data_IF_449160815043
#
_entry.id   IF_449160815043
#
_cell.length_a   1.000
_cell.length_b   1.000
_cell.length_c   1.000
_cell.angle_alpha   90.00
_cell.angle_beta   90.00
_cell.angle_gamma   90.00
#
_symmetry.space_group_name_H-M   'P 1'
#
loop_
_entity.id
_entity.type
_entity.pdbx_description
1 polymer ?
#
# COMPACT_ATOMS: atom_id res chain seq x y z
N UNK A 1 -7.39 -22.86 -3.41
CA UNK A 1 -7.44 -23.06 -1.39
C UNK A 1 -6.26 -23.48 -1.76
N UNK A 2 -5.67 -22.96 -0.31
CA UNK A 2 -4.54 -23.46 -0.35
C UNK A 2 -4.25 -22.81 1.65
N UNK A 3 -3.90 -23.76 2.34
CA UNK A 3 -3.86 -23.81 3.59
C UNK A 3 -1.98 -23.24 4.16
N UNK A 4 -1.92 -22.67 5.15
CA UNK A 4 -1.19 -22.38 5.86
C UNK A 4 -0.52 -23.06 7.26
N UNK A 5 0.07 -23.75 7.71
CA UNK A 5 -0.07 -24.26 9.42
C UNK A 5 1.08 -23.55 9.52
N UNK A 6 1.31 -22.01 10.72
CA UNK A 6 2.43 -21.33 11.59
C UNK A 6 2.55 -22.16 12.75
N UNK A 7 3.57 -22.99 12.86
CA UNK A 7 3.62 -23.47 14.24
C UNK A 7 4.51 -22.49 14.81
N UNK A 8 5.01 -23.17 16.33
CA UNK A 8 5.35 -22.30 17.61
C UNK A 8 4.92 -21.06 17.34
N UNK A 9 4.06 -20.18 17.71
CA UNK A 9 3.20 -19.25 17.50
C UNK A 9 3.23 -18.65 19.11
N UNK A 10 3.88 -17.43 19.40
CA UNK A 10 3.61 -16.97 20.53
C UNK A 10 2.26 -16.75 21.43
N UNK A 11 2.03 -17.44 22.22
CA UNK A 11 0.59 -17.12 22.84
C UNK A 11 -0.04 -16.19 22.74
N UNK A 12 1.13 -14.97 23.43
CA UNK A 12 0.31 -13.50 23.25
C UNK A 12 0.47 -13.14 22.19
N UNK A 13 0.86 -13.31 21.46
CA UNK A 13 0.33 -12.71 19.88
C UNK A 13 -0.91 -13.06 19.11
N UNK A 14 -1.42 -14.87 19.95
CA UNK A 14 -2.42 -15.07 19.21
C UNK A 14 -3.58 -14.29 20.19
N UNK A 15 -3.20 -14.04 21.39
CA UNK A 15 -4.73 -13.32 21.99
C UNK A 15 -4.84 -12.04 21.93
N UNK A 16 -3.76 -11.17 21.35
CA UNK A 16 -3.77 -10.06 20.62
C UNK A 16 -4.37 -10.05 19.51
N UNK A 17 -4.51 -11.16 18.91
CA UNK A 17 -4.86 -11.24 16.74
C UNK A 17 -6.30 -11.67 17.57
N UNK A 18 -6.99 -12.23 18.77
CA UNK A 18 -8.14 -12.68 18.56
C UNK A 18 -8.75 -11.21 19.67
N UNK A 19 -7.95 -10.37 20.07
CA UNK A 19 -9.11 -9.42 20.87
C UNK A 19 -9.19 -8.47 19.33
N UNK A 20 -8.23 -8.15 18.79
CA UNK A 20 -8.44 -7.11 17.22
C UNK A 20 -9.28 -7.87 16.46
N UNK A 21 -9.60 -9.55 16.28
CA UNK A 21 -10.49 -9.85 15.37
C UNK A 21 -11.79 -9.71 16.25
N UNK A 22 -12.45 -9.39 17.98
CA UNK A 22 -13.32 -8.89 18.30
C UNK A 22 -13.78 -7.76 18.03
N UNK A 23 -12.77 -6.99 18.53
CA UNK A 23 -12.96 -5.58 17.95
C UNK A 23 -13.64 -5.42 16.49
N UNK A 24 -13.20 -5.85 15.98
CA UNK A 24 -13.54 -5.87 14.12
C UNK A 24 -14.57 -6.36 13.78
N UNK A 25 -15.06 -7.12 15.16
CA UNK A 25 -16.83 -8.43 14.75
C UNK A 25 -16.05 -9.12 13.55
N UNK A 26 -15.18 -10.02 13.83
CA UNK A 26 -14.63 -10.54 12.81
C UNK A 26 -13.89 -11.67 13.31
N UNK A 27 -13.87 -13.12 12.63
CA UNK A 27 -13.27 -14.31 13.13
C UNK A 27 -12.13 -13.95 12.76
N UNK A 28 -11.22 -14.82 13.84
CA UNK A 28 -9.61 -14.67 13.82
C UNK A 28 -9.04 -15.30 12.24
N UNK A 29 -9.64 -15.99 11.81
CA UNK A 29 -9.11 -16.36 10.47
C UNK A 29 -9.15 -15.47 9.98
N UNK A 30 -10.02 -14.71 9.34
CA UNK A 30 -10.19 -13.58 8.89
C UNK A 30 -9.63 -12.40 8.92
N UNK A 31 -9.56 -12.40 10.27
CA UNK A 31 -8.24 -10.71 10.84
C UNK A 31 -7.39 -11.58 10.58
N UNK A 32 -6.30 -12.65 10.54
CA UNK A 32 -4.98 -13.06 10.17
C UNK A 32 -5.10 -13.18 8.33
N UNK A 33 -6.00 -13.62 7.91
CA UNK A 33 -5.95 -13.32 6.39
C UNK A 33 -6.18 -11.89 5.65
N UNK A 34 -6.79 -10.61 7.00
CA UNK A 34 -6.62 -9.63 6.37
C UNK A 34 -5.30 -9.08 6.39
N UNK A 35 -4.59 -9.43 7.70
CA UNK A 35 -3.41 -8.77 8.02
C UNK A 35 -2.44 -9.25 6.90
N UNK A 36 -2.60 -10.77 6.77
CA UNK A 36 -1.77 -10.87 5.49
C UNK A 36 -1.68 -10.34 4.55
N UNK A 37 -2.81 -10.11 3.76
CA UNK A 37 -3.29 -9.44 3.06
C UNK A 37 -2.70 -7.56 2.37
N UNK A 38 -3.02 -7.16 3.81
CA UNK A 38 -2.31 -6.29 3.90
C UNK A 38 -1.03 -6.22 4.39
N UNK A 39 -0.22 -6.76 4.21
CA UNK A 39 1.05 -7.35 4.18
C UNK A 39 1.77 -7.51 3.59
N UNK A 40 1.04 -7.90 1.99
CA UNK A 40 1.52 -8.41 1.00
C UNK A 40 2.88 -7.96 0.61
N UNK A 41 3.74 -8.79 0.41
CA UNK A 41 4.82 -8.15 -0.34
C UNK A 41 4.61 -7.82 -1.49
N UNK A 42 5.17 -5.96 -1.69
CA UNK A 42 4.82 -5.58 -2.97
C UNK A 42 6.38 -5.66 -3.53
N UNK A 43 5.67 -6.62 -4.87
CA UNK A 43 6.78 -6.98 -5.88
C UNK A 43 7.54 -6.01 -6.15
N UNK A 44 9.08 -5.72 -5.52
CA UNK A 44 9.97 -4.94 -6.49
C UNK A 44 10.26 -5.11 -7.55
N UNK A 45 9.69 -3.99 -8.30
CA UNK A 45 9.82 -3.94 -9.79
C UNK A 45 11.69 -3.90 -10.20
N UNK A 46 11.33 -4.79 -11.29
CA UNK A 46 12.68 -4.21 -11.67
C UNK A 46 12.99 -3.06 -12.14
N UNK A 47 14.33 -3.06 -12.33
CA UNK A 47 14.64 -1.14 -12.80
C UNK A 47 14.09 -1.10 -14.07
N UNK A 48 13.98 -2.25 -15.32
CA UNK A 48 13.10 -2.48 -16.39
C UNK A 48 11.73 -1.65 -16.27
N UNK A 49 11.28 -2.65 -14.91
CA UNK A 49 9.59 -2.50 -15.10
C UNK A 49 9.49 -1.18 -14.26
N UNK A 50 10.13 -0.15 -14.32
CA UNK A 50 10.10 0.77 -13.15
C UNK A 50 10.07 1.97 -14.08
N UNK A 51 10.93 1.61 -15.18
CA UNK A 51 11.46 2.67 -16.37
C UNK A 51 10.05 2.20 -17.17
N UNK A 52 9.51 1.10 -17.60
CA UNK A 52 8.26 0.88 -18.39
C UNK A 52 7.04 1.27 -17.75
N UNK A 53 6.92 1.38 -16.27
CA UNK A 53 6.10 1.77 -15.62
C UNK A 53 5.57 3.59 -15.95
N UNK A 54 7.09 4.19 -15.70
CA UNK A 54 7.25 5.51 -15.98
C UNK A 54 6.56 6.05 -17.35
N UNK A 55 7.54 5.39 -18.44
CA UNK A 55 6.94 5.79 -19.80
C UNK A 55 5.24 5.71 -19.90
N UNK A 56 4.56 4.51 -19.31
CA UNK A 56 3.41 4.63 -19.62
C UNK A 56 2.55 5.43 -18.79
N UNK A 57 2.96 5.89 -17.58
CA UNK A 57 2.11 6.80 -16.44
C UNK A 57 2.41 8.25 -17.72
N UNK A 58 3.42 8.45 -18.02
CA UNK A 58 3.80 9.49 -18.88
C UNK A 58 2.91 9.61 -19.95
N UNK A 59 2.72 8.91 -20.70
CA UNK A 59 1.91 8.50 -21.96
C UNK A 59 0.58 8.83 -21.74
N UNK A 60 0.41 8.32 -20.50
CA UNK A 60 -1.19 9.11 -20.21
C UNK A 60 -1.55 9.95 -19.50
N UNK A 61 -0.63 10.79 -19.18
CA UNK A 61 -0.84 12.20 -18.97
C UNK A 61 -0.91 13.36 -20.00
N UNK A 62 -1.91 13.93 -19.98
CA UNK A 62 -1.98 15.03 -21.21
C UNK A 62 -1.54 15.99 -21.61
N UNK A 63 -0.96 16.35 -22.56
CA UNK A 63 -0.01 17.48 -23.28
C UNK A 63 -0.15 18.52 -22.17
N UNK A 64 -1.35 19.09 -21.99
CA UNK A 64 -1.92 20.22 -21.47
C UNK A 64 -1.38 20.55 -20.31
N UNK A 65 -1.25 19.14 -19.19
CA UNK A 65 -0.73 18.97 -18.04
C UNK A 65 0.58 18.46 -17.43
N UNK A 66 1.25 18.11 -18.86
CA UNK A 66 2.68 17.43 -18.81
C UNK A 66 3.74 18.99 -18.65
N UNK A 67 3.10 20.03 -19.04
CA UNK A 67 4.51 20.96 -18.74
C UNK A 67 3.75 22.62 -18.00
N UNK A 68 2.92 22.33 -16.89
CA UNK A 68 2.94 22.82 -16.17
C UNK A 68 3.67 23.35 -14.96
N UNK A 69 4.35 24.49 -14.98
CA UNK A 69 5.81 24.12 -13.77
C UNK A 69 5.02 24.40 -12.48
N UNK A 70 4.71 23.63 -11.85
CA UNK A 70 4.26 23.63 -10.32
C UNK A 70 4.63 24.67 -9.32
N UNK A 71 5.90 25.21 -9.76
CA UNK A 71 7.13 25.80 -9.06
C UNK A 71 6.13 27.40 -9.06
N UNK A 72 5.73 27.74 -9.78
CA UNK A 72 5.20 28.82 -9.71
C UNK A 72 3.58 29.26 -8.91
N UNK A 73 2.75 27.81 -9.28
CA UNK A 73 1.79 27.89 -8.21
C UNK A 73 2.49 27.34 -6.31
N UNK A 74 3.63 26.73 -6.18
CA UNK A 74 3.90 27.14 -4.67
C UNK A 74 3.98 28.66 -4.57
N UNK A 75 4.87 29.07 -5.66
CA UNK A 75 5.45 30.36 -4.71
C UNK A 75 4.30 31.19 -4.95
N UNK A 76 3.29 30.94 -5.60
CA UNK A 76 1.83 32.08 -5.40
C UNK A 76 1.46 32.10 -3.79
N UNK A 77 1.19 31.11 -3.62
CA UNK A 77 0.36 30.14 -2.50
C UNK A 77 1.65 30.40 -0.86
N UNK A 78 3.17 30.53 -1.56
CA UNK A 78 3.80 30.68 -0.28
C UNK A 78 4.22 32.75 -0.51
N UNK A 79 4.00 32.92 -0.67
CA UNK A 79 4.51 34.85 -0.70
C UNK A 79 2.73 35.47 -0.64
N UNK A 80 1.68 34.74 -0.95
CA UNK A 80 0.54 35.25 -0.25
C UNK A 80 -0.14 35.04 1.13
N UNK A 81 1.22 34.62 1.93
CA UNK A 81 0.55 34.44 3.37
C UNK A 81 1.66 35.22 4.31
#
# INVERSE_FOLDING_TARGET
MGQVLIRNLDDGLIEDYKRSAADHGRSLEAELRAALASTRPRARLSKEELLALSDRLLALTPPSSAAVDSTLLIREDRDSR
#
